data_IF_768495003016
#
_entry.id   IF_768495003016
#
_cell.length_a   1.000
_cell.length_b   1.000
_cell.length_c   1.000
_cell.angle_alpha   90.00
_cell.angle_beta   90.00
_cell.angle_gamma   90.00
#
_symmetry.space_group_name_H-M   'P 1'
#
loop_
_entity.id
_entity.type
_entity.pdbx_description
1 polymer ?
#
# COMPACT_ATOMS: atom_id res chain seq x y z
N UNK A 1 -2.51 0.87 41.74
CA UNK A 1 -1.51 0.44 40.38
C UNK A 1 -1.74 1.61 39.41
N UNK A 2 -0.95 1.88 38.90
CA UNK A 2 -0.43 3.08 38.07
C UNK A 2 -1.41 2.61 36.77
N UNK A 3 -1.74 3.63 36.43
CA UNK A 3 -2.56 3.59 35.19
C UNK A 3 -1.82 2.90 33.97
N UNK A 4 -2.26 2.49 33.12
CA UNK A 4 -1.34 1.43 31.64
C UNK A 4 -1.18 2.64 30.58
N UNK A 5 -0.65 2.48 29.46
CA UNK A 5 -0.59 2.80 28.36
C UNK A 5 0.25 1.77 27.09
N UNK A 6 -0.87 1.82 26.40
CA UNK A 6 -0.33 0.63 25.29
C UNK A 6 0.74 1.97 24.20
N UNK A 7 1.84 1.44 23.94
CA UNK A 7 2.70 2.46 22.95
C UNK A 7 3.00 1.23 21.84
N UNK A 8 2.93 2.02 20.63
CA UNK A 8 2.92 1.33 19.12
C UNK A 8 4.61 1.83 19.32
N UNK A 9 5.12 0.40 19.16
CA UNK A 9 6.59 0.58 19.48
C UNK A 9 7.47 -0.43 18.07
N UNK A 10 8.20 0.77 17.80
CA UNK A 10 8.68 0.03 16.26
C UNK A 10 10.53 -0.10 16.65
N UNK A 11 11.02 0.59 18.28
CA UNK A 11 12.27 0.03 18.65
C UNK A 11 13.55 1.25 17.48
N UNK A 12 13.06 2.26 16.94
CA UNK A 12 13.59 3.61 16.71
C UNK A 12 13.79 4.16 17.51
N UNK A 13 14.56 5.12 17.32
CA UNK A 13 14.96 6.29 18.65
C UNK A 13 13.32 7.35 19.00
N UNK A 14 12.77 7.50 18.30
CA UNK A 14 11.48 8.34 18.64
C UNK A 14 10.56 7.20 19.58
N UNK A 15 10.28 6.21 19.21
CA UNK A 15 9.17 5.52 19.87
C UNK A 15 10.08 5.09 21.03
N UNK A 16 11.83 5.14 21.68
CA UNK A 16 12.16 4.33 22.72
C UNK A 16 12.33 5.57 23.72
N UNK A 17 12.28 6.92 23.14
CA UNK A 17 12.25 8.11 23.75
C UNK A 17 11.25 8.86 24.14
N UNK A 18 10.22 8.31 23.80
CA UNK A 18 8.91 8.53 24.13
C UNK A 18 8.55 7.18 25.58
N UNK A 19 8.59 6.17 26.07
CA UNK A 19 8.69 4.92 26.86
C UNK A 19 9.18 6.34 28.34
N UNK A 20 10.48 6.87 28.55
CA UNK A 20 10.51 7.78 29.27
C UNK A 20 9.73 8.41 29.87
N UNK A 21 9.55 9.48 28.64
CA UNK A 21 8.35 10.57 28.41
C UNK A 21 7.40 10.19 28.49
N UNK A 22 6.61 9.43 28.55
CA UNK A 22 5.48 8.56 29.04
C UNK A 22 5.05 8.79 30.25
N UNK A 23 6.55 8.22 31.46
CA UNK A 23 6.67 7.97 32.60
C UNK A 23 6.50 9.33 33.76
N UNK A 24 7.24 10.10 32.94
CA UNK A 24 7.54 11.35 33.29
C UNK A 24 6.52 12.46 33.46
N UNK A 25 5.79 12.41 32.39
CA UNK A 25 4.84 13.46 32.05
C UNK A 25 3.21 13.01 32.39
N UNK A 26 3.07 11.41 32.42
CA UNK A 26 2.35 10.95 32.50
C UNK A 26 1.60 9.90 34.05
N UNK A 27 2.93 9.47 34.59
CA UNK A 27 2.91 8.81 35.53
C UNK A 27 2.57 7.22 35.25
N UNK A 28 2.78 6.75 33.96
CA UNK A 28 1.99 5.58 32.99
C UNK A 28 2.63 4.61 33.15
N UNK A 29 2.63 3.43 33.60
CA UNK A 29 3.17 2.09 33.15
C UNK A 29 3.05 2.15 31.93
N UNK A 30 4.32 1.51 30.99
CA UNK A 30 4.25 1.84 29.41
C UNK A 30 4.41 0.35 29.13
N UNK A 31 3.00 -0.35 28.64
CA UNK A 31 3.35 -1.47 27.84
C UNK A 31 3.56 -1.29 26.08
N UNK A 32 4.83 -1.74 25.83
CA UNK A 32 5.97 -1.58 24.54
C UNK A 32 4.78 -2.58 23.35
N UNK A 33 3.97 -2.41 22.49
CA UNK A 33 3.74 -3.10 21.32
C UNK A 33 4.30 -2.94 20.00
N UNK A 34 4.85 -3.90 19.54
CA UNK A 34 5.33 -3.79 18.17
C UNK A 34 4.37 -4.82 17.42
N UNK A 35 4.37 -4.29 16.16
CA UNK A 35 3.68 -5.28 15.00
C UNK A 35 4.35 -5.63 14.37
N UNK A 36 4.73 -7.10 14.25
CA UNK A 36 4.89 -7.43 12.91
C UNK A 36 4.03 -7.56 11.94
N UNK A 37 4.62 -6.80 10.44
CA UNK A 37 3.75 -7.15 9.36
C UNK A 37 5.08 -7.72 8.35
N UNK A 38 5.66 -8.02 8.87
CA UNK A 38 6.65 -8.57 7.97
C UNK A 38 8.38 -7.72 7.80
N UNK A 39 8.12 -6.98 8.70
CA UNK A 39 10.11 -6.04 8.22
C UNK A 39 11.57 -6.65 8.82
N UNK A 40 10.94 -8.00 9.15
CA UNK A 40 12.07 -8.92 9.16
C UNK A 40 12.79 -8.81 10.30
N UNK A 41 14.50 -7.67 9.66
CA UNK A 41 15.80 -7.94 11.33
C UNK A 41 15.75 -6.91 11.78
N UNK A 42 14.56 -5.68 11.44
CA UNK A 42 14.08 -4.67 12.50
C UNK A 42 13.50 -5.25 13.78
N UNK A 43 13.07 -6.58 13.77
CA UNK A 43 12.52 -6.85 15.25
C UNK A 43 14.06 -7.53 16.23
N UNK A 44 15.05 -7.46 15.56
CA UNK A 44 16.47 -7.84 16.38
C UNK A 44 16.53 -7.14 17.45
N UNK A 45 16.76 -7.99 18.57
CA UNK A 45 16.95 -6.49 19.79
C UNK A 45 16.03 -6.11 20.58
N UNK A 46 15.11 -6.07 19.49
CA UNK A 46 13.55 -4.88 20.56
C UNK A 46 13.25 -5.65 21.92
N UNK A 47 13.67 -6.51 22.19
CA UNK A 47 12.97 -7.17 23.56
C UNK A 47 13.94 -6.21 24.58
N UNK A 48 15.42 -6.61 24.43
CA UNK A 48 16.31 -5.83 25.05
C UNK A 48 16.06 -4.68 25.15
N UNK A 49 15.78 -3.69 24.38
CA UNK A 49 15.43 -2.36 23.89
C UNK A 49 14.81 -1.85 24.47
N UNK A 50 13.71 -2.28 25.14
CA UNK A 50 12.34 -2.00 25.27
C UNK A 50 12.54 -2.15 26.93
N UNK A 51 13.27 -3.08 27.31
CA UNK A 51 13.44 -3.45 28.92
C UNK A 51 14.55 -2.36 29.30
N UNK A 52 15.53 -1.80 28.26
CA UNK A 52 16.42 -0.91 28.91
C UNK A 52 16.16 0.45 28.79
N UNK A 53 15.11 0.95 27.72
CA UNK A 53 14.25 2.07 28.13
C UNK A 53 13.11 2.37 28.86
N UNK A 54 13.22 1.06 29.85
CA UNK A 54 12.31 0.67 31.05
C UNK A 54 10.22 0.45 30.76
N UNK A 55 10.44 -0.12 29.57
CA UNK A 55 8.82 -0.59 29.26
C UNK A 55 8.84 -1.89 30.30
N UNK A 56 7.38 -1.59 30.87
CA UNK A 56 6.44 -2.45 32.01
C UNK A 56 6.49 -4.14 31.24
N UNK A 57 6.32 -3.84 29.87
CA UNK A 57 5.84 -5.13 29.15
C UNK A 57 6.29 -4.66 27.58
N UNK A 58 6.60 -6.16 26.72
CA UNK A 58 6.45 -5.86 25.49
C UNK A 58 5.93 -7.20 24.58
N UNK A 59 5.06 -6.99 23.93
CA UNK A 59 4.52 -7.74 22.85
C UNK A 59 4.95 -7.43 21.23
N UNK A 60 5.11 -8.38 21.12
CA UNK A 60 5.44 -8.73 19.41
C UNK A 60 4.63 -9.43 18.95
N UNK A 61 3.60 -9.14 18.20
CA UNK A 61 2.39 -9.83 17.49
C UNK A 61 2.70 -9.40 16.24
N UNK A 62 2.83 -11.17 15.63
CA UNK A 62 3.27 -11.63 14.46
C UNK A 62 1.66 -11.28 13.61
N UNK A 63 1.44 -10.52 12.54
CA UNK A 63 0.16 -10.16 12.24
C UNK A 63 0.39 -10.41 10.43
N UNK A 64 1.34 -10.74 9.90
CA UNK A 64 1.94 -11.14 8.86
C UNK A 64 1.35 -11.62 7.90
N UNK A 65 0.65 -13.46 7.88
CA UNK A 65 -0.46 -13.45 6.94
C UNK A 65 -1.99 -12.96 7.19
N UNK A 66 -2.59 -11.98 8.39
CA UNK A 66 -3.65 -11.55 8.42
C UNK A 66 -3.53 -9.98 7.90
N UNK A 67 -2.33 -9.53 7.65
CA UNK A 67 -1.72 -7.95 6.89
C UNK A 67 -1.96 -8.60 4.96
N UNK A 68 -1.57 -10.15 4.88
CA UNK A 68 -1.67 -10.36 3.13
C UNK A 68 -3.02 -10.65 3.14
N UNK A 69 -4.01 -11.33 3.94
CA UNK A 69 -5.17 -11.66 3.68
C UNK A 69 -6.08 -10.79 3.51
N UNK A 70 -6.17 -9.57 4.90
CA UNK A 70 -7.71 -8.77 4.95
C UNK A 70 -7.12 -7.70 4.62
N UNK A 71 -5.82 -7.00 4.02
CA UNK A 71 -5.49 -5.84 3.63
C UNK A 71 -4.57 -5.65 2.83
N UNK A 72 -3.84 -6.92 2.36
CA UNK A 72 -3.67 -6.61 0.65
C UNK A 72 -3.98 -6.97 -0.24
N UNK A 73 -4.50 -8.41 -0.14
CA UNK A 73 -5.60 -8.80 -1.20
C UNK A 73 -6.67 -8.38 -1.63
N UNK A 74 -7.43 -7.17 -0.42
CA UNK A 74 -8.66 -6.63 -1.06
C UNK A 74 -8.28 -5.52 -1.66
N UNK A 75 -7.16 -4.79 -1.65
CA UNK A 75 -6.43 -3.72 -2.25
C UNK A 75 -5.73 -4.79 -3.43
N UNK A 76 -4.99 -5.18 -3.83
CA UNK A 76 -4.93 -6.64 -5.32
C UNK A 76 -6.16 -6.52 -5.93
N UNK A 77 -7.24 -7.06 -5.61
CA UNK A 77 -8.14 -7.40 -6.07
C UNK A 77 -8.75 -5.98 -6.44
N UNK A 78 -8.47 -4.71 -5.67
CA UNK A 78 -9.15 -3.48 -6.09
C UNK A 78 -8.91 -2.99 -7.12
N UNK A 79 -7.48 -3.63 -7.82
CA UNK A 79 -6.49 -2.70 -8.26
C UNK A 79 -6.47 -0.72 -7.78
N UNK A 80 -6.11 -0.82 -6.37
CA UNK A 80 -6.26 0.23 -5.41
C UNK A 80 -4.93 0.82 -5.32
N UNK A 81 -4.62 1.71 -6.10
CA UNK A 81 -3.17 2.56 -6.27
C UNK A 81 -3.43 4.44 -6.51
N UNK A 82 -2.53 4.72 -5.55
CA UNK A 82 -3.03 5.64 -5.17
C UNK A 82 -2.37 6.81 -5.72
N UNK A 83 -2.75 7.65 -6.89
CA UNK A 83 -1.92 8.64 -7.75
C UNK A 83 -1.55 8.05 -8.85
N UNK A 84 -2.24 6.64 -8.88
CA UNK A 84 -1.46 5.79 -10.19
C UNK A 84 -0.25 5.41 -10.01
N UNK A 85 0.48 5.56 -8.95
CA UNK A 85 1.78 5.22 -8.47
C UNK A 85 1.60 4.55 -6.75
N UNK A 86 1.39 4.50 -6.36
CA UNK A 86 1.48 4.48 -4.83
C UNK A 86 0.95 3.32 -4.63
N UNK A 87 1.53 1.87 -4.26
CA UNK A 87 0.28 0.68 -4.15
C UNK A 87 0.54 0.67 -2.55
N UNK A 88 0.74 1.30 -1.70
CA UNK A 88 -0.33 1.56 -0.26
C UNK A 88 0.62 1.10 0.87
N UNK A 89 1.79 0.61 0.52
CA UNK A 89 2.16 -0.68 1.84
C UNK A 89 2.14 0.53 2.64
N UNK A 90 2.35 1.14 2.69
CA UNK A 90 2.55 2.05 5.11
C UNK A 90 0.67 2.21 5.40
N UNK A 91 0.21 2.40 3.95
CA UNK A 91 -1.61 2.89 4.47
C UNK A 91 -1.93 1.69 4.73
N UNK A 92 -1.96 0.71 4.17
CA UNK A 92 -2.34 -0.72 4.08
C UNK A 92 -2.29 -1.43 5.53
N UNK A 93 -0.95 -1.22 5.87
CA UNK A 93 -0.54 -1.51 7.69
C UNK A 93 -1.07 -1.25 8.89
N UNK A 94 -1.35 0.36 8.98
CA UNK A 94 -1.65 0.65 9.33
C UNK A 94 -2.61 0.75 10.21
N UNK A 95 -3.72 0.27 9.80
CA UNK A 95 -5.10 -0.59 10.38
C UNK A 95 -4.83 -1.64 11.15
N UNK A 96 -4.14 -2.68 10.63
CA UNK A 96 -3.82 -3.92 11.23
C UNK A 96 -2.93 -3.53 12.63
N UNK A 97 -2.16 -2.97 12.45
CA UNK A 97 -1.43 -2.56 13.60
C UNK A 97 -2.26 -1.58 14.36
N UNK A 98 -3.35 -0.54 14.15
CA UNK A 98 -4.06 -0.19 15.29
C UNK A 98 -5.30 -1.22 16.28
N UNK A 99 -5.76 -1.98 15.04
CA UNK A 99 -6.78 -3.08 15.68
C UNK A 99 -5.68 -3.98 16.65
N UNK A 100 -4.63 -3.97 16.36
CA UNK A 100 -3.67 -5.18 17.46
C UNK A 100 -3.37 -4.57 18.82
N UNK A 101 -2.90 -3.05 18.59
CA UNK A 101 -2.69 -2.14 19.63
C UNK A 101 -3.67 -2.30 20.43
N UNK A 102 -5.12 -1.41 19.81
CA UNK A 102 -6.71 -1.72 20.72
C UNK A 102 -6.93 -2.89 21.68
N UNK A 103 -6.54 -4.02 20.79
CA UNK A 103 -6.44 -5.78 21.14
C UNK A 103 -5.61 -5.67 22.56
N UNK A 104 -4.76 -5.43 22.57
CA UNK A 104 -3.40 -5.27 23.49
C UNK A 104 -3.67 -3.90 24.60
N UNK A 105 -4.45 -3.09 24.52
CA UNK A 105 -4.75 -2.10 24.86
C UNK A 105 -5.93 -2.67 26.10
N UNK A 106 -6.88 -3.32 25.22
CA UNK A 106 -8.20 -4.20 26.12
C UNK A 106 -7.71 -4.99 27.14
N UNK A 107 -7.03 -5.79 26.56
CA UNK A 107 -6.16 -7.19 27.15
C UNK A 107 -5.76 -6.44 28.99
N UNK A 108 -4.79 -5.63 28.16
CA UNK A 108 -4.04 -4.70 29.39
C UNK A 108 -4.53 -3.67 30.72
N UNK A 109 -6.02 -3.55 29.95
CA UNK A 109 -7.04 -2.28 31.11
C UNK A 109 -6.17 -1.14 30.68
N UNK A 110 -5.50 -0.71 29.37
CA UNK A 110 -4.85 0.55 29.38
C UNK A 110 -5.99 1.84 29.44
N UNK A 111 -5.67 2.91 29.71
CA UNK A 111 -6.56 4.02 29.53
C UNK A 111 -6.04 4.49 28.94
N UNK A 112 -4.91 4.66 27.45
CA UNK A 112 -4.73 5.16 26.33
C UNK A 112 -3.42 4.46 25.67
N UNK A 113 -3.59 4.80 23.99
CA UNK A 113 -2.67 4.40 23.62
C UNK A 113 -1.82 5.36 22.75
N UNK A 114 -0.27 5.07 22.83
CA UNK A 114 0.00 6.37 22.15
C UNK A 114 1.13 5.88 20.75
N UNK A 115 1.14 6.82 19.93
CA UNK A 115 2.04 6.88 18.93
C UNK A 115 3.14 7.68 18.35
N UNK A 116 4.09 7.11 18.08
CA UNK A 116 5.23 7.69 17.64
C UNK A 116 4.97 8.85 16.22
N UNK A 117 4.02 8.79 15.53
CA UNK A 117 3.75 9.13 14.78
C UNK A 117 4.11 10.93 14.05
N UNK A 118 4.85 11.65 13.75
CA UNK A 118 5.09 12.83 13.61
C UNK A 118 4.33 13.89 13.01
N UNK A 119 3.84 14.68 13.40
CA UNK A 119 2.91 15.88 13.19
C UNK A 119 2.85 16.29 11.52
N UNK A 120 3.95 16.02 10.60
CA UNK A 120 3.66 15.87 9.25
C UNK A 120 3.57 14.94 8.20
N UNK A 121 2.85 13.80 9.17
CA UNK A 121 3.12 12.72 8.64
C UNK A 121 1.81 12.61 8.65
N UNK A 122 1.16 11.07 7.32
CA UNK A 122 -0.11 10.94 7.27
C UNK A 122 -0.55 10.04 8.02
N UNK A 123 0.47 9.21 8.88
CA UNK A 123 0.15 8.14 9.59
C UNK A 123 -0.12 8.16 10.76
N UNK A 124 -0.19 9.59 11.90
CA UNK A 124 -0.70 10.08 12.81
C UNK A 124 -2.68 10.01 12.23
N UNK A 125 -2.77 10.66 11.35
CA UNK A 125 -3.87 9.98 10.94
C UNK A 125 -5.03 8.50 10.72
N UNK A 126 -3.72 7.94 10.33
CA UNK A 126 -4.10 6.51 10.18
C UNK A 126 -4.47 5.59 11.36
N UNK A 127 -3.41 6.02 11.98
CA UNK A 127 -3.80 5.21 13.73
C UNK A 127 -4.81 6.13 14.70
N UNK A 128 -4.93 7.22 14.76
CA UNK A 128 -5.91 8.32 15.66
C UNK A 128 -7.46 7.46 14.87
N UNK A 129 -7.72 7.49 13.51
CA UNK A 129 -8.94 6.90 12.99
C UNK A 129 -9.29 5.66 13.05
N UNK A 130 -8.20 4.78 13.01
CA UNK A 130 -8.28 3.51 13.76
C UNK A 130 -8.63 3.23 14.29
N UNK A 131 -8.13 3.80 15.48
CA UNK A 131 -8.64 3.59 17.43
C UNK A 131 -9.69 4.05 17.37
N UNK A 132 -9.73 5.12 17.11
CA UNK A 132 -11.44 6.31 17.17
C UNK A 132 -12.47 5.37 16.77
N UNK A 133 -12.24 4.49 16.14
CA UNK A 133 -13.14 3.67 14.95
C UNK A 133 -13.49 2.08 16.09
N UNK A 134 -12.38 1.92 16.79
CA UNK A 134 -12.23 0.27 16.92
C UNK A 134 -12.48 0.72 18.84
N UNK A 135 -11.75 1.80 19.23
CA UNK A 135 -12.04 2.09 20.74
C UNK A 135 -12.12 3.03 21.24
N UNK A 136 -13.26 4.14 20.61
CA UNK A 136 -13.94 5.26 21.22
C UNK A 136 -13.59 6.10 22.57
N UNK A 137 -13.56 5.05 23.44
CA UNK A 137 -12.93 5.17 24.69
C UNK A 137 -11.84 5.77 25.23
N UNK A 138 -10.90 5.11 24.74
CA UNK A 138 -9.47 4.97 24.64
C UNK A 138 -8.78 6.17 24.59
N UNK A 139 -8.17 7.20 25.46
CA UNK A 139 -7.55 8.51 25.02
C UNK A 139 -6.15 7.77 24.02
N UNK A 140 -5.89 9.00 23.54
CA UNK A 140 -5.04 8.89 22.48
C UNK A 140 -3.77 9.55 22.60
N UNK A 141 -2.73 9.33 22.86
CA UNK A 141 -1.07 10.48 23.06
C UNK A 141 -0.34 10.41 21.82
N UNK A 142 -0.57 11.62 21.08
CA UNK A 142 0.81 12.43 20.16
C UNK A 142 1.14 13.16 20.58
N UNK A 143 3.01 12.54 21.24
CA UNK A 143 3.74 13.47 21.69
C UNK A 143 4.20 14.70 20.94
N UNK A 144 4.54 14.17 19.43
CA UNK A 144 5.00 15.44 18.55
C UNK A 144 3.83 16.47 18.25
N UNK A 145 2.44 16.52 19.48
CA UNK A 145 1.70 17.20 19.16
C UNK A 145 1.26 17.79 20.69
N UNK A 146 2.37 17.96 21.39
CA UNK A 146 1.91 17.47 23.18
C UNK A 146 2.99 18.62 23.18
N UNK A 147 2.32 19.56 23.93
CA UNK A 147 3.37 20.71 24.28
C UNK A 147 4.31 20.57 25.26
N UNK A 148 4.47 19.18 26.17
CA UNK A 148 5.66 18.58 26.70
C UNK A 148 6.28 17.70 26.07
N UNK A 149 6.21 17.87 24.48
CA UNK A 149 7.30 17.24 24.05
C UNK A 149 8.09 18.55 23.46
N UNK A 150 9.46 18.40 23.87
CA UNK A 150 10.67 19.33 23.97
C UNK A 150 11.87 19.21 22.83
N UNK A 151 11.48 17.19 22.52
CA UNK A 151 12.44 17.00 21.20
C UNK A 151 12.13 17.40 20.18
N UNK A 152 12.77 18.48 18.97
CA UNK A 152 12.65 19.12 18.03
C UNK A 152 13.69 18.42 16.92
N UNK A 153 14.35 17.64 17.52
CA UNK A 153 15.90 16.98 16.25
C UNK A 153 15.92 15.79 17.21
N UNK A 154 16.52 14.89 16.24
CA UNK A 154 17.23 13.45 16.22
C UNK A 154 18.60 14.04 17.76
N UNK A 155 19.19 14.66 17.55
CA UNK A 155 20.33 15.16 18.74
C UNK A 155 19.19 15.05 19.40
N UNK A 156 18.50 16.14 19.73
CA UNK A 156 17.76 16.21 21.25
C UNK A 156 17.01 15.05 21.56
N UNK A 157 16.78 13.93 20.78
CA UNK A 157 16.12 12.60 21.34
C UNK A 157 17.19 11.83 21.78
N UNK A 158 18.35 11.78 21.02
CA UNK A 158 19.70 11.45 21.55
C UNK A 158 20.32 11.42 23.14
N UNK A 159 20.01 12.30 23.10
CA UNK A 159 20.65 13.48 24.77
C UNK A 159 19.45 12.81 25.64
N UNK A 160 18.66 13.38 25.27
CA UNK A 160 17.19 12.59 26.39
C UNK A 160 17.29 11.48 26.45
N UNK A 161 17.58 10.89 25.71
CA UNK A 161 17.77 9.13 25.50
C UNK A 161 19.10 8.80 26.69
N UNK A 162 20.45 9.23 26.59
CA UNK A 162 21.51 9.47 27.16
C UNK A 162 21.44 9.98 28.84
N UNK A 163 20.49 10.86 29.09
CA UNK A 163 20.10 11.15 29.82
C UNK A 163 19.63 10.46 31.13
N UNK A 164 18.72 9.59 30.32
CA UNK A 164 17.96 8.28 30.77
C UNK A 164 18.37 7.45 30.92
N UNK A 165 20.14 7.39 30.85
CA UNK A 165 20.72 5.77 31.03
C UNK A 165 20.36 5.10 30.02
N UNK A 166 19.83 5.19 28.99
CA UNK A 166 19.12 4.52 27.90
C UNK A 166 20.77 4.93 26.72
N UNK A 167 21.33 3.86 26.41
CA UNK A 167 21.95 4.09 25.21
C UNK A 167 21.65 3.10 23.80
N UNK A 168 22.24 3.95 23.12
CA UNK A 168 21.54 3.90 21.52
C UNK A 168 22.57 3.19 20.47
N UNK A 169 21.95 2.20 19.58
CA UNK A 169 23.30 1.85 18.55
C UNK A 169 23.12 3.12 17.63
N UNK A 170 22.26 4.03 17.79
CA UNK A 170 21.73 5.02 16.64
C UNK A 170 23.05 6.08 16.66
N UNK A 171 23.51 6.26 15.52
CA UNK A 171 24.89 7.49 15.80
C UNK A 171 24.09 8.25 14.96
N UNK A 172 24.88 9.86 15.40
CA UNK A 172 24.29 11.33 14.47
C UNK A 172 24.28 10.96 12.76
N UNK A 173 23.99 9.53 12.15
CA UNK A 173 24.66 9.86 10.55
C UNK A 173 22.82 9.81 10.32
N UNK A 174 23.14 11.02 8.96
CA UNK A 174 22.07 11.38 8.62
C UNK A 174 21.36 9.79 7.59
N UNK A 175 20.71 9.69 7.59
CA UNK A 175 20.32 8.26 7.23
C UNK A 175 18.55 8.40 6.49
N UNK A 176 18.21 7.88 5.19
CA UNK A 176 16.58 7.81 5.00
C UNK A 176 15.96 7.66 6.22
N UNK A 177 14.93 8.48 5.93
CA UNK A 177 13.50 7.71 6.85
C UNK A 177 12.93 6.71 6.12
N UNK A 178 13.15 5.50 7.11
CA UNK A 178 12.34 4.39 6.32
C UNK A 178 11.31 3.89 6.98
N UNK A 179 10.32 3.04 6.37
CA UNK A 179 8.83 2.50 6.78
C UNK A 179 8.90 1.39 6.10
N UNK A 180 9.38 -0.23 6.01
CA UNK A 180 9.09 -1.42 5.80
C UNK A 180 8.33 -2.32 6.74
N UNK A 181 7.15 -3.22 5.33
CA UNK A 181 6.33 -4.28 5.99
C UNK A 181 6.76 -5.33 4.90
N UNK A 182 6.23 -6.52 5.10
CA UNK A 182 6.50 -7.44 3.93
C UNK A 182 6.20 -7.00 2.51
N UNK A 183 5.31 -5.67 1.99
CA UNK A 183 5.13 -5.16 0.84
C UNK A 183 5.61 -4.40 0.46
N UNK A 184 6.41 -3.77 1.22
CA UNK A 184 7.38 -2.78 0.45
C UNK A 184 8.18 -1.79 1.64
N UNK A 185 9.04 -1.15 0.80
CA UNK A 185 9.75 -0.32 2.13
C UNK A 185 9.78 0.93 1.28
N UNK A 186 9.38 2.18 1.76
CA UNK A 186 9.42 3.59 1.64
C UNK A 186 10.88 4.14 2.32
N UNK A 187 11.59 5.36 1.30
CA UNK A 187 12.72 6.12 1.46
C UNK A 187 11.93 7.36 1.84
N UNK A 188 12.71 8.13 2.40
CA UNK A 188 12.39 9.99 2.64
C UNK A 188 13.72 10.52 3.00
N UNK A 189 13.73 11.78 2.62
CA UNK A 189 15.02 12.62 3.30
C UNK A 189 16.02 12.61 2.23
N UNK A 190 17.03 13.12 2.70
CA UNK A 190 18.18 13.43 2.25
C UNK A 190 18.37 13.92 0.79
N UNK A 191 18.73 13.67 -0.40
CA UNK A 191 18.67 14.31 -1.64
C UNK A 191 17.56 14.49 -1.56
N UNK A 192 16.01 13.17 -1.61
CA UNK A 192 15.05 13.28 -2.01
C UNK A 192 14.10 14.58 -1.36
N UNK A 193 14.32 15.26 -0.77
CA UNK A 193 13.99 16.54 -0.38
C UNK A 193 13.77 17.07 -1.27
N UNK A 194 14.73 17.53 -2.42
CA UNK A 194 14.73 18.64 -3.53
C UNK A 194 14.19 17.50 -4.41
N UNK A 195 13.06 17.44 -5.40
CA UNK A 195 12.81 17.02 -6.16
C UNK A 195 13.42 17.00 -7.85
N UNK A 196 14.47 18.25 -7.60
CA UNK A 196 15.44 18.39 -8.81
C UNK A 196 16.89 17.12 -8.44
N UNK A 197 16.76 16.83 -7.10
CA UNK A 197 17.82 15.70 -7.05
C UNK A 197 17.73 14.58 -7.38
N UNK A 198 18.75 13.54 -8.78
CA UNK A 198 18.70 12.23 -8.79
C UNK A 198 18.55 11.46 -7.64
N UNK A 199 17.43 10.54 -7.75
CA UNK A 199 18.45 9.39 -5.95
C UNK A 199 18.56 8.50 -6.22
N UNK A 200 19.75 8.24 -5.39
CA UNK A 200 21.40 7.52 -4.93
C UNK A 200 20.78 6.02 -5.14
N UNK A 201 20.64 5.37 -6.09
CA UNK A 201 19.83 3.82 -5.98
C UNK A 201 20.58 2.91 -5.79
N UNK A 202 22.31 3.55 -5.43
CA UNK A 202 23.30 2.83 -4.86
C UNK A 202 23.19 2.55 -3.49
N UNK A 203 22.68 3.46 -2.82
CA UNK A 203 22.53 3.78 -1.11
C UNK A 203 21.26 3.27 -1.05
N UNK A 204 20.47 3.52 -1.69
CA UNK A 204 18.63 3.30 -1.02
C UNK A 204 18.03 2.64 -1.33
N UNK A 205 18.67 1.55 -2.05
CA UNK A 205 18.12 0.31 -2.51
C UNK A 205 18.20 -0.58 -1.74
N UNK A 206 17.28 -1.38 -0.66
CA UNK A 206 17.36 -2.10 -0.12
C UNK A 206 16.39 -3.76 -0.35
N UNK A 207 15.67 -3.74 -1.60
CA UNK A 207 15.52 -4.82 -1.90
C UNK A 207 15.41 -5.52 -2.64
N UNK A 208 15.90 -4.51 -3.71
CA UNK A 208 16.55 -4.55 -4.87
C UNK A 208 17.80 -4.26 -5.55
N UNK A 209 17.93 -4.43 -6.65
CA UNK A 209 18.93 -3.34 -7.68
C UNK A 209 18.15 -2.21 -8.46
N UNK A 210 18.61 -1.67 -8.98
CA UNK A 210 18.86 -0.34 -10.08
C UNK A 210 18.41 -1.34 -11.52
N UNK A 211 17.73 -1.31 -12.30
CA UNK A 211 17.17 -1.77 -13.83
C UNK A 211 18.53 -1.90 -14.53
N UNK A 212 19.47 -0.95 -14.27
CA UNK A 212 21.20 -0.78 -14.95
C UNK A 212 21.85 -2.09 -14.43
N UNK A 213 21.89 -2.50 -13.09
CA UNK A 213 22.44 -3.29 -12.23
C UNK A 213 21.76 -5.02 -12.37
N UNK A 214 20.30 -4.82 -12.76
CA UNK A 214 19.80 -6.31 -12.83
C UNK A 214 20.48 -7.22 -13.85
N UNK A 215 20.56 -7.80 -13.95
CA UNK A 215 20.60 -9.70 -14.94
C UNK A 215 20.31 -9.03 -16.52
N UNK A 216 21.53 -9.75 -17.58
CA UNK A 216 21.52 -9.40 -18.85
C UNK A 216 20.68 -10.57 -19.33
N UNK A 217 20.18 -11.47 -18.50
CA UNK A 217 19.29 -12.75 -18.71
C UNK A 217 17.84 -12.55 -18.28
N UNK A 218 16.65 -12.44 -19.12
CA UNK A 218 15.33 -12.86 -18.45
C UNK A 218 14.62 -13.62 -17.87
N UNK A 219 14.07 -13.91 -16.68
CA UNK A 219 13.55 -14.63 -15.63
C UNK A 219 12.07 -14.65 -16.23
N UNK A 220 11.44 -16.14 -16.09
CA UNK A 220 9.81 -16.30 -16.31
C UNK A 220 9.65 -16.73 -14.91
N UNK A 221 8.47 -16.03 -14.50
CA UNK A 221 7.74 -16.01 -13.71
C UNK A 221 6.12 -16.47 -14.05
N UNK A 222 5.72 -17.54 -13.36
CA UNK A 222 4.52 -18.45 -13.34
C UNK A 222 3.42 -18.02 -12.02
N UNK A 223 1.85 -17.40 -12.18
CA UNK A 223 1.27 -17.21 -11.31
C UNK A 223 -0.31 -17.61 -11.10
N UNK A 224 -0.35 -18.92 -10.27
CA UNK A 224 -1.99 -18.70 -11.09
C UNK A 224 -2.71 -18.10 -9.31
N UNK A 225 -4.65 -18.31 -9.90
CA UNK A 225 -5.09 -17.22 -9.07
C UNK A 225 -6.26 -18.24 -9.08
N UNK A 226 -7.04 -17.90 -7.67
CA UNK A 226 -8.44 -18.70 -7.46
C UNK A 226 -9.41 -17.19 -7.12
N UNK A 227 -10.52 -17.21 -7.56
CA UNK A 227 -11.44 -15.55 -6.95
C UNK A 227 -10.51 -14.47 -6.77
N UNK A 228 -9.48 -14.43 -7.73
CA UNK A 228 -8.39 -13.00 -7.36
C UNK A 228 -7.58 -12.93 -6.20
N UNK A 229 -7.17 -14.49 -5.94
CA UNK A 229 -6.40 -14.58 -4.96
C UNK A 229 -5.38 -15.07 -5.18
N UNK A 230 -4.25 -15.15 -5.39
CA UNK A 230 -3.23 -15.72 -5.37
C UNK A 230 -2.63 -17.11 -5.00
N UNK A 231 -2.50 -18.40 -5.52
CA UNK A 231 -2.12 -19.59 -4.85
C UNK A 231 -1.17 -20.37 -5.18
N UNK A 232 -0.56 -19.66 -6.41
CA UNK A 232 0.97 -20.25 -6.29
C UNK A 232 1.89 -19.23 -7.02
N UNK A 233 3.64 -19.08 -7.53
CA UNK A 233 4.06 -19.27 -8.06
C UNK A 233 4.54 -20.31 -8.61
N UNK A 234 5.26 -20.49 -9.98
CA UNK A 234 6.20 -21.66 -10.50
C UNK A 234 5.40 -22.85 -10.47
N UNK A 235 4.18 -22.87 -10.49
CA UNK A 235 3.66 -24.17 -10.11
C UNK A 235 3.32 -24.72 -8.78
N UNK A 236 4.21 -23.89 -8.02
CA UNK A 236 4.36 -24.18 -5.81
C UNK A 236 3.25 -23.64 -5.56
N UNK A 237 2.69 -24.32 -4.78
CA UNK A 237 1.11 -23.89 -3.59
C UNK A 237 1.97 -23.00 -2.78
N UNK A 238 1.57 -22.17 -2.28
CA UNK A 238 2.00 -21.24 -1.08
C UNK A 238 0.88 -20.00 -0.47
N UNK A 239 0.66 -19.98 0.74
CA UNK A 239 -0.11 -18.87 1.47
C UNK A 239 0.33 -17.24 0.90
N UNK A 240 -0.60 -16.57 1.04
CA UNK A 240 -0.80 -15.28 -0.19
C UNK A 240 1.35 -14.70 0.64
N UNK A 241 1.44 -14.83 2.19
CA UNK A 241 2.58 -13.82 2.51
C UNK A 241 3.79 -14.58 2.08
N UNK A 242 4.06 -15.82 1.79
CA UNK A 242 4.96 -16.96 0.83
C UNK A 242 5.18 -16.39 -0.76
N UNK A 243 3.80 -16.74 -1.15
CA UNK A 243 3.99 -15.51 -2.52
C UNK A 243 4.51 -14.32 -2.87
N UNK A 244 4.45 -13.04 -1.70
CA UNK A 244 5.00 -12.03 -1.89
C UNK A 244 6.26 -11.88 -1.30
N UNK A 245 6.37 -12.90 -0.14
CA UNK A 245 8.16 -12.85 -0.35
C UNK A 245 8.82 -13.29 -1.61
N UNK A 246 8.54 -14.80 -2.28
CA UNK A 246 9.20 -15.13 -3.29
C UNK A 246 9.07 -13.91 -4.54
N UNK A 247 8.37 -13.11 -4.53
CA UNK A 247 8.26 -11.94 -5.52
C UNK A 247 8.96 -10.97 -5.47
N UNK A 248 8.69 -10.59 -4.13
CA UNK A 248 9.86 -9.74 -3.36
C UNK A 248 11.58 -10.09 -3.89
N UNK A 249 11.66 -11.45 -3.99
CA UNK A 249 13.20 -11.82 -3.94
C UNK A 249 13.41 -12.17 -5.31
N UNK A 250 12.14 -12.27 -6.94
CA UNK A 250 12.16 -12.54 -8.34
C UNK A 250 12.10 -10.82 -8.66
N UNK A 251 11.16 -10.02 -7.93
CA UNK A 251 11.34 -8.57 -8.58
C UNK A 251 12.21 -7.97 -8.08
N UNK A 252 13.35 -7.70 -6.94
CA UNK A 252 14.07 -6.85 -6.45
C UNK A 252 15.06 -7.64 -7.16
N UNK A 253 15.68 -8.92 -7.61
CA UNK A 253 16.65 -9.03 -8.89
C UNK A 253 16.74 -8.84 -9.82
N UNK A 254 15.67 -8.46 -10.45
CA UNK A 254 15.43 -7.35 -11.92
C UNK A 254 15.06 -6.32 -11.86
N UNK A 255 15.13 -5.88 -10.64
CA UNK A 255 14.91 -4.05 -10.67
C UNK A 255 13.48 -3.60 -10.82
N UNK A 256 12.58 -4.68 -10.74
CA UNK A 256 11.10 -4.41 -10.22
C UNK A 256 10.90 -3.22 -9.05
N UNK A 257 9.71 -2.88 -9.66
CA UNK A 257 9.32 -2.14 -8.57
C UNK A 257 9.28 -1.18 -7.52
N UNK A 258 10.71 -0.11 -8.66
CA UNK A 258 11.01 1.15 -7.95
C UNK A 258 10.70 2.13 -8.45
N UNK A 259 9.49 2.83 -7.75
CA UNK A 259 8.60 3.88 -7.33
C UNK A 259 8.77 5.23 -7.08
N UNK A 260 9.25 6.67 -7.67
CA UNK A 260 9.81 7.82 -7.50
C UNK A 260 8.37 8.44 -7.36
N UNK A 261 7.72 9.29 -6.26
CA UNK A 261 6.67 10.14 -6.59
C UNK A 261 6.59 11.21 -5.94
N UNK A 262 6.69 12.49 -6.10
CA UNK A 262 5.58 13.71 -5.52
C UNK A 262 4.10 13.12 -5.23
N UNK A 263 3.73 12.99 -3.85
CA UNK A 263 2.48 12.15 -3.66
C UNK A 263 1.79 14.07 -2.96
N UNK A 264 0.66 13.58 -2.75
CA UNK A 264 -0.18 15.09 -1.97
C UNK A 264 -0.37 14.18 -0.48
N UNK A 265 -0.28 14.75 0.55
CA UNK A 265 -0.04 13.78 1.69
C UNK A 265 -1.57 14.45 2.21
N UNK A 266 -2.37 13.62 3.09
CA UNK A 266 -3.68 14.03 3.61
C UNK A 266 -3.64 15.45 4.44
N UNK A 267 -2.69 15.69 5.17
CA UNK A 267 -2.26 16.58 5.65
C UNK A 267 -1.97 18.07 4.53
N UNK A 268 -2.29 18.01 3.96
CA UNK A 268 -2.46 18.95 2.29
C UNK A 268 -1.01 19.19 1.95
N UNK A 269 0.55 18.62 2.27
CA UNK A 269 1.25 18.97 1.78
C UNK A 269 1.70 18.51 0.92
N UNK A 270 2.85 18.40 -0.03
CA UNK A 270 3.33 17.36 -0.93
C UNK A 270 4.47 16.44 -0.56
N UNK A 271 5.03 16.08 -0.82
CA UNK A 271 6.00 15.11 -0.26
C UNK A 271 6.51 14.29 -1.32
N UNK A 272 8.03 13.71 -1.34
CA UNK A 272 8.33 12.66 -2.46
C UNK A 272 8.99 11.92 -1.54
N UNK A 273 9.09 10.58 -2.09
CA UNK A 273 9.37 9.37 -1.24
C UNK A 273 9.69 8.45 -2.52
N UNK A 274 10.59 7.87 -2.07
CA UNK A 274 10.84 6.46 -2.90
C UNK A 274 10.64 5.27 -2.40
N UNK A 275 9.76 4.80 -3.00
CA UNK A 275 9.11 2.96 -2.73
C UNK A 275 9.89 2.06 -3.61
N UNK A 276 10.19 0.82 -2.84
CA UNK A 276 10.62 -0.26 -3.18
C UNK A 276 9.35 -1.70 -3.16
N UNK A 277 8.44 -1.68 -3.84
CA UNK A 277 7.46 -2.61 -3.98
C UNK A 277 7.83 -3.60 -5.05
N UNK A 278 8.77 -4.74 -5.19
CA UNK A 278 8.86 -5.43 -6.04
C UNK A 278 8.05 -7.25 -6.24
N UNK A 279 7.84 -7.23 -5.68
CA UNK A 279 6.41 -8.64 -5.59
C UNK A 279 4.89 -8.20 -5.34
N UNK A 280 4.65 -6.73 -5.17
CA UNK A 280 3.54 -6.17 -5.06
C UNK A 280 3.39 -5.58 -6.51
N UNK A 281 3.80 -5.08 -7.20
CA UNK A 281 4.23 -4.70 -8.96
C UNK A 281 3.99 -5.56 -9.55
N UNK A 282 4.63 -6.35 -9.42
CA UNK A 282 4.38 -8.39 -10.20
C UNK A 282 3.04 -8.59 -9.83
N UNK A 283 2.29 -8.84 -8.28
CA UNK A 283 1.62 -9.28 -8.24
C UNK A 283 -0.08 -8.43 -8.78
N UNK A 284 0.04 -7.04 -8.34
CA UNK A 284 -0.55 -6.23 -9.17
C UNK A 284 -1.16 -6.61 -10.73
N UNK A 285 0.11 -6.19 -11.52
CA UNK A 285 0.44 -6.60 -12.95
C UNK A 285 -0.31 -7.63 -13.17
N UNK A 286 0.01 -8.93 -12.72
CA UNK A 286 -0.56 -10.27 -13.26
C UNK A 286 -2.38 -10.58 -12.50
N UNK A 287 -2.40 -9.85 -11.48
CA UNK A 287 -4.04 -9.70 -11.18
C UNK A 287 -5.07 -9.20 -12.67
N UNK A 288 -4.44 -7.77 -12.61
CA UNK A 288 -4.82 -6.83 -13.47
C UNK A 288 -5.38 -7.78 -14.69
N UNK A 289 -3.96 -8.25 -15.32
CA UNK A 289 -3.46 -8.79 -16.69
C UNK A 289 -5.14 -10.36 -16.71
N UNK A 290 -4.87 -10.98 -15.44
CA UNK A 290 -5.94 -11.92 -15.45
C UNK A 290 -7.75 -11.13 -15.92
N UNK A 291 -7.84 -10.46 -15.03
CA UNK A 291 -9.05 -8.91 -15.22
C UNK A 291 -9.41 -9.25 -16.73
N UNK A 292 -8.51 -8.82 -17.07
CA UNK A 292 -9.00 -8.12 -18.61
C UNK A 292 -9.03 -9.08 -19.88
N UNK A 293 -8.71 -10.49 -18.98
CA UNK A 293 -9.49 -11.44 -20.13
C UNK A 293 -10.82 -12.00 -19.13
N UNK A 294 -11.36 -12.30 -18.60
CA UNK A 294 -12.90 -12.55 -17.25
C UNK A 294 -13.46 -11.46 -17.29
N UNK A 295 -13.58 -10.19 -16.92
CA UNK A 295 -14.17 -9.13 -16.57
C UNK A 295 -14.51 -8.51 -18.19
N UNK A 296 -15.81 -8.08 -18.13
CA UNK A 296 -16.70 -8.01 -19.30
C UNK A 296 -16.14 -6.07 -18.75
N UNK A 297 -16.57 -5.47 -19.91
CA UNK A 297 -16.20 -3.67 -20.36
C UNK A 297 -16.88 -2.95 -19.07
N UNK A 298 -18.06 -3.25 -18.86
CA UNK A 298 -18.87 -2.38 -18.16
C UNK A 298 -18.02 -2.81 -16.65
N UNK A 299 -17.97 -3.76 -15.89
CA UNK A 299 -17.84 -4.59 -14.78
C UNK A 299 -16.09 -3.49 -14.68
N UNK A 300 -15.33 -3.75 -15.63
CA UNK A 300 -13.98 -3.20 -15.23
C UNK A 300 -14.10 -1.52 -15.22
N UNK A 301 -15.10 -1.10 -16.12
CA UNK A 301 -14.67 0.49 -15.66
C UNK A 301 -15.49 0.95 -14.48
N UNK A 302 -16.63 0.27 -14.18
CA UNK A 302 -17.34 0.44 -12.24
C UNK A 302 -15.94 -0.11 -11.36
N UNK A 303 -15.39 -1.28 -11.66
CA UNK A 303 -14.41 -1.93 -10.91
C UNK A 303 -13.49 -1.01 -10.75
N UNK A 304 -12.54 -0.14 -11.88
CA UNK A 304 -11.42 0.57 -11.70
C UNK A 304 -12.23 2.25 -11.28
N UNK A 305 -13.44 1.99 -10.73
CA UNK A 305 -13.85 3.61 -10.10
C UNK A 305 -14.27 3.34 -8.27
N UNK A 306 -14.36 2.40 -8.09
CA UNK A 306 -14.42 1.58 -6.70
C UNK A 306 -12.72 1.35 -6.52
N UNK A 307 -11.75 0.91 -7.01
CA UNK A 307 -10.27 0.90 -6.93
C UNK A 307 -9.76 2.35 -6.64
N UNK A 308 -9.99 3.23 -7.33
CA UNK A 308 -9.67 4.59 -7.23
C UNK A 308 -9.96 4.79 -5.70
N UNK A 309 -11.59 4.70 -5.42
CA UNK A 309 -12.27 5.14 -4.23
C UNK A 309 -11.52 4.51 -3.09
N UNK A 310 -11.26 3.33 -3.03
CA UNK A 310 -10.16 2.39 -2.16
C UNK A 310 -9.05 3.16 -1.79
N UNK A 311 -8.40 3.41 -2.82
CA UNK A 311 -6.96 3.82 -2.41
C UNK A 311 -7.05 4.85 -1.71
N UNK A 312 -7.90 5.59 -1.93
CA UNK A 312 -8.23 7.03 -1.09
C UNK A 312 -8.42 6.98 0.38
N UNK A 313 -9.72 6.03 0.31
CA UNK A 313 -9.95 5.58 1.25
C UNK A 313 -8.86 4.69 2.51
N UNK A 314 -7.95 3.71 1.63
CA UNK A 314 -6.97 3.40 2.52
C UNK A 314 -6.22 4.37 2.59
N UNK A 315 -5.56 5.44 1.86
CA UNK A 315 -4.62 6.13 2.06
C UNK A 315 -5.00 7.51 3.16
N UNK A 316 -6.28 7.31 3.40
CA UNK A 316 -6.55 8.43 4.40
C UNK A 316 -6.56 8.08 6.05
N UNK A 317 -6.78 6.46 5.95
CA UNK A 317 -6.62 5.72 7.08
C UNK A 317 -7.88 5.16 7.37
N UNK A 318 -8.91 5.24 6.43
CA UNK A 318 -10.51 5.24 6.25
C UNK A 318 -10.62 3.58 6.38
N UNK A 319 -10.47 2.99 7.16
CA UNK A 319 -10.58 0.96 6.68
C UNK A 319 -11.32 0.84 7.27
N UNK A 320 -11.43 1.11 8.90
CA UNK A 320 -12.90 0.57 9.09
C UNK A 320 -14.50 1.72 9.35
N UNK A 321 -14.63 2.06 8.22
CA UNK A 321 -15.79 2.22 7.95
C UNK A 321 -16.93 1.92 6.94
N UNK A 322 -17.96 2.41 7.11
CA UNK A 322 -18.87 1.41 6.04
C UNK A 322 -18.79 1.29 4.81
N UNK A 323 -18.58 2.62 4.34
CA UNK A 323 -17.71 2.86 3.28
C UNK A 323 -16.32 2.36 2.87
N UNK A 324 -15.36 1.64 3.10
CA UNK A 324 -14.49 0.91 2.99
C UNK A 324 -15.19 -0.76 3.18
N UNK A 325 -16.21 -0.94 3.92
CA UNK A 325 -16.85 -2.33 3.69
C UNK A 325 -17.76 -2.53 2.65
N UNK A 326 -18.15 -1.10 2.29
CA UNK A 326 -19.54 -1.44 1.16
C UNK A 326 -18.02 -1.47 -0.28
N UNK A 327 -17.23 -0.94 -0.43
CA UNK A 327 -16.50 -0.95 -1.43
C UNK A 327 -15.70 -2.40 -1.77
N UNK A 328 -15.15 -2.86 -0.32
CA UNK A 328 -14.35 -4.05 -0.86
C UNK A 328 -15.29 -4.96 -0.90
N UNK A 329 -16.57 -5.43 -0.11
CA UNK A 329 -18.15 -6.46 -0.57
C UNK A 329 -17.97 -6.31 -1.95
N UNK A 330 -18.50 -4.47 -3.34
CA UNK A 330 -18.70 -4.67 -4.24
C UNK A 330 -17.22 -5.41 -5.05
N UNK A 331 -16.08 -5.33 -4.63
CA UNK A 331 -14.84 -5.49 -5.56
C UNK A 331 -14.74 -7.43 -5.18
N UNK A 332 -14.85 -7.76 -3.87
CA UNK A 332 -14.87 -9.28 -4.17
C UNK A 332 -15.89 -9.49 -4.98
N UNK A 333 -17.22 -9.25 -4.83
CA UNK A 333 -18.09 -9.93 -6.06
C UNK A 333 -17.37 -10.10 -7.59
N UNK A 334 -17.04 -9.18 -7.81
CA UNK A 334 -16.72 -9.04 -8.84
C UNK A 334 -15.56 -10.38 -9.02
N UNK A 335 -14.41 -10.79 -8.65
CA UNK A 335 -13.66 -11.64 -8.29
C UNK A 335 -14.26 -13.42 -8.49
N UNK A 336 -15.65 -13.59 -8.64
CA UNK A 336 -15.85 -14.99 -8.52
C UNK A 336 -15.36 -15.45 -9.57
N UNK A 337 -15.24 -15.20 -10.81
CA UNK A 337 -14.30 -15.36 -11.89
C UNK A 337 -13.24 -15.15 -12.37
N UNK A 338 -12.24 -14.67 -11.39
CA UNK A 338 -11.29 -14.15 -12.15
C UNK A 338 -10.15 -15.17 -11.43
N UNK A 339 -10.10 -16.33 -11.96
CA UNK A 339 -9.10 -17.39 -12.10
C UNK A 339 -8.64 -18.10 -12.95
N UNK A 340 -7.54 -18.25 -13.15
CA UNK A 340 -6.65 -18.91 -14.27
C UNK A 340 -5.19 -18.71 -13.83
N UNK A 341 -4.11 -18.83 -14.84
CA UNK A 341 -2.78 -18.74 -14.97
C UNK A 341 -2.07 -17.60 -15.64
N UNK A 342 -1.08 -16.73 -15.09
CA UNK A 342 -1.03 -15.50 -15.35
C UNK A 342 0.95 -15.84 -15.75
N UNK A 343 1.30 -15.83 -16.61
CA UNK A 343 2.92 -15.51 -17.06
C UNK A 343 3.75 -14.65 -17.50
N UNK A 344 4.69 -14.23 -16.85
CA UNK A 344 5.74 -13.05 -17.31
C UNK A 344 6.96 -13.54 -17.45
N UNK A 345 7.64 -12.70 -18.14
CA UNK A 345 9.10 -12.24 -18.48
C UNK A 345 9.12 -11.15 -17.74
N UNK A 346 10.58 -11.22 -16.65
CA UNK A 346 11.13 -10.72 -15.73
C UNK A 346 12.32 -10.05 -16.51
N UNK A 347 12.71 -8.61 -16.46
CA UNK A 347 14.00 -8.25 -16.83
C UNK A 347 13.73 -6.74 -16.75
N UNK A 348 15.20 -6.10 -16.06
CA UNK A 348 15.53 -4.73 -16.01
C UNK A 348 14.65 -4.10 -15.76
N UNK A 349 13.57 -4.14 -14.86
CA UNK A 349 12.63 -3.24 -14.46
C UNK A 349 11.46 -3.47 -14.48
N UNK A 350 11.46 -4.19 -15.89
CA UNK A 350 10.24 -4.72 -16.99
C UNK A 350 9.43 -5.67 -16.58
N UNK A 351 8.12 -5.76 -16.54
CA UNK A 351 7.07 -6.99 -17.05
C UNK A 351 6.79 -7.42 -17.92
N UNK A 352 7.10 -8.09 -18.68
CA UNK A 352 6.77 -8.59 -20.34
C UNK A 352 5.41 -9.48 -20.19
N UNK A 353 4.45 -9.28 -20.51
CA UNK A 353 3.37 -10.36 -20.47
C UNK A 353 4.07 -11.36 -21.37
N UNK A 354 3.73 -12.74 -21.06
CA UNK A 354 4.22 -14.13 -22.23
C UNK A 354 2.65 -14.90 -21.83
N UNK A 355 2.09 -14.88 -20.89
CA UNK A 355 0.88 -15.29 -21.76
C UNK A 355 -0.43 -15.38 -20.54
N UNK A 356 -1.61 -15.59 -20.86
CA UNK A 356 -2.96 -15.77 -19.48
C UNK A 356 -4.01 -16.58 -20.13
N UNK A 357 -4.34 -17.61 -19.07
CA UNK A 357 -4.87 -18.56 -19.01
C UNK A 357 -6.42 -18.36 -18.27
N UNK A 358 -7.75 -18.68 -18.65
CA UNK A 358 -8.52 -18.55 -17.93
C UNK A 358 -9.56 -19.61 -18.30
N UNK A 359 -10.54 -20.38 -17.62
CA UNK A 359 -11.39 -21.59 -17.54
C UNK A 359 -12.56 -20.39 -18.07
N UNK A 360 -12.53 -18.80 -17.51
CA UNK A 360 -13.84 -18.35 -17.76
C UNK A 360 -13.04 -17.35 -18.03
N UNK A 361 -12.22 -17.30 -19.33
CA UNK A 361 -12.33 -16.31 -20.25
C UNK A 361 -13.40 -15.77 -21.55
N UNK A 362 -13.65 -14.78 -21.33
CA UNK A 362 -14.57 -13.89 -22.44
C UNK A 362 -13.61 -13.72 -23.65
N UNK A 363 -12.54 -13.85 -24.07
CA UNK A 363 -11.88 -13.88 -25.24
C UNK A 363 -11.91 -15.19 -26.44
N UNK A 364 -12.81 -14.62 -27.16
CA UNK A 364 -13.16 -16.25 -27.94
C UNK A 364 -12.48 -15.80 -29.43
N UNK A 365 -11.40 -16.92 -29.43
CA UNK A 365 -10.41 -16.65 -30.80
C UNK A 365 -10.84 -16.50 -32.06
N UNK A 366 -12.15 -17.48 -32.03
CA UNK A 366 -12.69 -17.78 -33.40
C UNK A 366 -14.05 -16.80 -33.77
N UNK A 367 -14.45 -15.44 -32.65
CA UNK A 367 -15.16 -14.25 -32.75
C UNK A 367 -14.14 -13.24 -33.21
N UNK A 368 -12.88 -13.07 -32.14
CA UNK A 368 -11.45 -12.15 -32.33
C UNK A 368 -11.01 -12.39 -33.82
N UNK A 369 -10.82 -13.61 -34.31
CA UNK A 369 -10.21 -13.87 -35.65
C UNK A 369 -10.24 -13.34 -36.76
N UNK A 370 -9.29 -12.46 -37.47
CA UNK A 370 -9.49 -11.43 -38.53
C UNK A 370 -9.47 -12.43 -39.86
N UNK A 371 -9.63 -14.32 -39.78
CA UNK A 371 -8.98 -14.80 -41.17
C UNK A 371 -10.48 -15.91 -40.80
N UNK A 372 -11.50 -16.08 -39.67
CA UNK A 372 -12.57 -16.82 -39.92
C UNK A 372 -13.82 -16.01 -39.83
N UNK A 373 -14.37 -15.20 -40.03
CA UNK A 373 -15.16 -14.29 -40.00
C UNK A 373 -16.72 -14.36 -39.88
N UNK A 374 -17.51 -15.66 -39.65
CA UNK A 374 -18.74 -16.12 -40.23
C UNK A 374 -19.60 -16.17 -38.51
N UNK A 375 -19.04 -16.01 -37.48
CA UNK A 375 -19.62 -16.15 -36.14
C UNK A 375 -21.19 -14.87 -35.58
N UNK A 376 -21.11 -13.81 -36.43
CA UNK A 376 -21.79 -12.89 -36.37
C UNK A 376 -22.27 -12.53 -37.63
N UNK A 377 -23.32 -11.85 -37.95
CA UNK A 377 -23.70 -11.11 -38.86
C UNK A 377 -22.99 -9.62 -38.60
N UNK A 378 -22.59 -9.13 -39.58
CA UNK A 378 -21.75 -7.99 -39.75
C UNK A 378 -22.39 -6.40 -39.98
N UNK A 379 -24.00 -6.65 -40.63
CA UNK A 379 -25.02 -5.82 -40.38
C UNK A 379 -25.40 -5.46 -39.45
N UNK A 380 -25.50 -6.34 -38.10
CA UNK A 380 -25.73 -6.34 -36.87
C UNK A 380 -24.92 -4.77 -36.65
N UNK A 381 -23.62 -4.48 -37.05
CA UNK A 381 -23.32 -2.90 -36.75
C UNK A 381 -23.71 -2.08 -37.10
N UNK A 382 -24.28 -1.76 -38.51
CA UNK A 382 -25.22 -0.78 -39.60
C UNK A 382 -26.08 0.03 -38.51
N UNK A 383 -27.07 -0.97 -37.83
CA UNK A 383 -27.96 -0.19 -36.94
C UNK A 383 -27.41 0.31 -35.40
N UNK A 384 -26.72 -0.98 -34.91
CA UNK A 384 -26.00 -0.07 -33.43
C UNK A 384 -25.72 0.84 -34.08
N UNK A 385 -24.29 1.12 -34.74
CA UNK A 385 -24.18 2.32 -35.57
C UNK A 385 -24.89 3.55 -35.78
N UNK A 386 -25.83 3.41 -36.11
CA UNK A 386 -26.77 4.37 -36.61
C UNK A 386 -27.31 5.07 -35.42
N UNK A 387 -27.82 4.18 -34.60
CA UNK A 387 -28.17 4.71 -33.38
C UNK A 387 -27.42 5.01 -32.24
N UNK A 388 -26.10 4.65 -32.26
CA UNK A 388 -25.51 4.84 -30.99
C UNK A 388 -24.35 6.21 -31.51
N UNK A 389 -24.36 6.66 -32.80
CA UNK A 389 -24.15 7.92 -33.45
C UNK A 389 -25.26 9.10 -33.58
N UNK A 390 -26.82 8.67 -33.18
CA UNK A 390 -27.41 9.74 -33.58
C UNK A 390 -27.15 11.25 -33.03
N UNK A 391 -26.82 10.91 -31.49
CA UNK A 391 -26.55 12.53 -31.18
C UNK A 391 -25.46 13.17 -31.85
N UNK A 392 -24.20 12.77 -32.37
CA UNK A 392 -23.49 13.15 -33.09
C UNK A 392 -24.04 13.37 -34.40
N UNK A 393 -24.52 12.94 -34.84
CA UNK A 393 -25.30 13.19 -36.28
C UNK A 393 -26.41 14.76 -36.03
N UNK A 394 -27.18 14.46 -34.92
CA UNK A 394 -28.23 15.56 -34.93
C UNK A 394 -27.08 17.06 -34.27
N UNK A 395 -26.38 17.03 -33.16
CA UNK A 395 -25.49 17.95 -33.53
C UNK A 395 -24.82 18.69 -34.65
N UNK A 396 -24.35 17.61 -35.42
CA UNK A 396 -23.44 18.30 -36.62
C UNK A 396 -24.58 18.72 -37.07
N UNK A 397 -25.73 18.44 -37.69
CA UNK A 397 -26.64 18.91 -38.87
C UNK A 397 -27.41 20.22 -37.69
N UNK A 398 -27.25 20.30 -36.44
CA UNK A 398 -27.82 21.72 -36.02
C UNK A 398 -26.33 22.61 -36.27
N UNK A 399 -25.39 22.04 -36.05
CA UNK A 399 -24.14 23.38 -36.15
C UNK A 399 -23.77 23.67 -37.25
N UNK A 400 -24.29 22.97 -38.84
CA UNK A 400 -24.63 23.26 -40.31
C UNK A 400 -25.71 24.10 -40.25
N UNK A 401 -26.77 23.93 -39.72
CA UNK A 401 -27.52 24.83 -39.96
C UNK A 401 -27.55 26.50 -39.14
N UNK A 402 -26.64 26.51 -38.42
CA UNK A 402 -26.43 27.86 -37.43
C UNK A 402 -25.19 28.15 -38.35
N UNK A 403 -24.61 27.71 -39.19
CA UNK A 403 -23.14 28.30 -39.98
C UNK A 403 -24.21 28.98 -40.99
N UNK A 404 -25.33 28.04 -41.80
CA UNK A 404 -25.99 28.37 -42.83
C UNK A 404 -26.45 29.76 -42.56
N UNK A 405 -27.31 30.77 -41.51
CA UNK A 405 -27.91 31.39 -41.15
C UNK A 405 -26.93 32.39 -40.64
N UNK A 406 -25.47 32.11 -40.23
CA UNK A 406 -24.51 33.15 -40.03
C UNK A 406 -24.45 34.16 -41.76
N UNK A 407 -23.81 32.63 -42.79
CA UNK A 407 -23.29 33.35 -43.50
C UNK A 407 -24.75 33.68 -44.53
N UNK A 408 -25.82 33.77 -44.19
CA UNK A 408 -27.16 34.61 -45.10
C UNK A 408 -27.66 35.69 -44.34
N UNK A 409 -26.44 36.54 -43.26
CA UNK A 409 -26.96 37.53 -42.36
C UNK A 409 -25.89 38.52 -42.56
N UNK A 410 -24.84 38.12 -43.58
CA UNK A 410 -23.37 38.57 -43.67
C UNK A 410 -23.89 39.43 -45.54
#
# INVERSE_FOLDING_TARGET
>A
MKEKVVLAYSGGLDTTAIIPWLKENYNYDVVCCCVDCGQGEELDGLEERAKYSGATKLYIEDITDEFCDDYIVPCVQADAVYENKYLLGTSMARPGIAKRLVEIARKEGAVAICHGATGKGNDQIRFELSIKALAPDIKIIAPWRDDKWKMDSREAEIEYCKAHGIDLPFGTDQSYSRDRNLWHISHEGLELEDPANEPNYEHLLVLGVSPEKAPDEPEYVTMTFEKGVPTSVNGKKMKVSDIIRELNRLGGKHGIGIIDIVENRVVGMKSRGVYETPGGTILMEAHKQLEELVLDRATMETKKDMGNKLSQIVYEGKWFTPLCEAVCAFVKSTQEYVTGEVKFKLYKGNIIKAGTTSPYSLYSESLASFTTGELYDHHDADGFITLFGLPLKVRAMKMLELEKNKTNQE
#
